data_IF_475482463865
#
_entry.id   IF_475482463865
#
_cell.length_a   1.000
_cell.length_b   1.000
_cell.length_c   1.000
_cell.angle_alpha   90.00
_cell.angle_beta   90.00
_cell.angle_gamma   90.00
#
_symmetry.space_group_name_H-M   'P 1'
#
loop_
_entity.id
_entity.type
_entity.pdbx_description
1 polymer ?
#
# COMPACT_ATOMS: atom_id res chain seq x y z
N UNK A 1 -6.36 -8.00 10.83
CA UNK A 1 -6.33 -6.03 11.10
C UNK A 1 -4.90 -5.79 11.14
N UNK A 2 -3.97 -5.70 9.79
CA UNK A 2 -2.78 -4.87 10.01
C UNK A 2 -2.81 -3.97 10.79
N UNK A 3 -1.21 -4.00 11.62
CA UNK A 3 -1.16 -3.11 12.47
C UNK A 3 0.18 -3.24 12.30
N UNK A 4 1.12 -1.47 12.73
CA UNK A 4 2.22 -1.43 12.72
C UNK A 4 3.23 -2.32 12.94
N UNK A 5 2.99 -3.61 14.11
CA UNK A 5 3.95 -4.93 14.34
C UNK A 5 3.87 -5.89 13.56
N UNK A 6 2.83 -5.86 12.37
CA UNK A 6 2.68 -6.59 10.89
C UNK A 6 3.94 -6.07 9.74
N UNK A 7 4.11 -4.98 10.05
CA UNK A 7 4.93 -3.87 9.32
C UNK A 7 6.56 -4.53 9.41
N UNK A 8 7.19 -4.70 8.49
CA UNK A 8 8.66 -5.13 8.67
C UNK A 8 9.37 -4.11 8.27
N UNK A 9 10.40 -3.80 8.61
CA UNK A 9 11.63 -2.47 8.69
C UNK A 9 12.36 -2.87 7.74
N UNK A 10 13.49 -1.95 7.35
CA UNK A 10 14.43 -1.46 6.76
C UNK A 10 15.33 -3.02 7.20
N UNK A 11 16.03 -3.90 6.51
CA UNK A 11 17.11 -4.88 6.93
C UNK A 11 16.52 -6.14 6.65
N UNK A 12 15.41 -6.32 6.92
CA UNK A 12 14.68 -7.65 6.44
C UNK A 12 15.41 -8.06 4.93
N UNK A 13 15.04 -8.78 4.51
CA UNK A 13 15.36 -9.52 3.49
C UNK A 13 14.67 -9.20 2.37
N UNK A 14 13.34 -9.64 2.81
CA UNK A 14 11.95 -10.04 2.13
C UNK A 14 12.28 -8.53 1.45
N UNK A 15 12.00 -7.45 2.13
CA UNK A 15 11.85 -6.25 1.14
C UNK A 15 13.04 -5.90 0.36
N UNK A 16 14.06 -6.80 0.07
CA UNK A 16 14.89 -7.03 -1.22
C UNK A 16 14.75 -8.24 -2.11
N UNK A 17 14.19 -9.06 -1.95
CA UNK A 17 13.55 -10.09 -3.20
C UNK A 17 12.66 -9.23 -4.41
N UNK A 18 12.43 -10.02 -5.17
CA UNK A 18 11.52 -9.62 -6.36
C UNK A 18 10.20 -11.08 -5.82
N UNK A 19 9.30 -10.29 -5.79
CA UNK A 19 7.96 -10.97 -4.96
C UNK A 19 7.26 -11.04 -6.39
N UNK A 20 7.21 -12.64 -5.71
CA UNK A 20 6.27 -13.33 -7.06
C UNK A 20 4.77 -13.34 -7.24
N UNK A 21 4.20 -13.61 -8.45
CA UNK A 21 3.33 -13.20 -9.03
C UNK A 21 2.08 -14.09 -8.49
N UNK A 22 1.04 -13.29 -8.47
CA UNK A 22 0.17 -14.39 -7.96
C UNK A 22 -0.71 -15.00 -8.99
N UNK A 23 -1.34 -15.96 -9.19
CA UNK A 23 -2.24 -16.50 -10.15
C UNK A 23 -3.59 -16.19 -10.35
N UNK A 24 -3.41 -16.21 -11.45
CA UNK A 24 -5.11 -16.11 -11.63
C UNK A 24 -6.21 -17.31 -12.34
N UNK A 25 -7.64 -17.46 -11.63
CA UNK A 25 -8.01 -16.50 -10.73
C UNK A 25 -7.14 -16.77 -9.17
N UNK A 26 -7.69 -15.41 -8.74
CA UNK A 26 -6.80 -15.05 -7.24
C UNK A 26 -7.48 -15.50 -6.20
N UNK A 27 -6.87 -16.50 -5.47
CA UNK A 27 -6.82 -17.10 -4.39
C UNK A 27 -7.64 -16.20 -3.39
N UNK A 28 -8.88 -16.70 -2.60
CA UNK A 28 -9.14 -16.14 -1.19
C UNK A 28 -8.70 -15.44 -0.19
N UNK A 29 -7.53 -16.18 0.06
CA UNK A 29 -6.55 -15.54 0.74
C UNK A 29 -5.76 -14.20 0.29
N UNK A 30 -5.37 -14.52 -1.40
CA UNK A 30 -4.77 -12.98 -1.61
C UNK A 30 -5.65 -11.79 -1.75
N UNK A 31 -7.20 -12.53 -2.03
CA UNK A 31 -8.27 -11.49 -2.02
C UNK A 31 -8.44 -10.92 -0.33
N UNK A 32 -8.34 -11.39 0.16
CA UNK A 32 -8.52 -11.60 1.91
C UNK A 32 -7.32 -10.16 1.77
N UNK A 33 -5.94 -10.73 1.85
CA UNK A 33 -5.29 -9.75 2.01
C UNK A 33 -5.34 -8.64 1.58
N UNK A 34 -5.48 -8.62 0.10
CA UNK A 34 -5.79 -7.37 -0.52
C UNK A 34 -6.33 -5.96 0.05
N UNK A 35 -7.99 -6.86 0.71
CA UNK A 35 -8.75 -6.08 1.47
C UNK A 35 -8.02 -5.51 3.06
N UNK A 36 -7.42 -6.49 3.70
CA UNK A 36 -7.22 -5.89 4.75
C UNK A 36 -6.06 -4.91 4.88
N UNK A 37 -5.43 -5.08 3.58
CA UNK A 37 -3.70 -4.00 3.24
C UNK A 37 -4.89 -2.53 2.88
N UNK A 38 -5.87 -2.55 2.34
CA UNK A 38 -6.64 -1.21 2.13
C UNK A 38 -7.34 -0.84 3.55
N UNK A 39 -7.99 -1.71 4.66
CA UNK A 39 -8.19 -1.64 5.33
C UNK A 39 -7.45 -1.19 6.09
N UNK A 40 -6.48 -1.16 6.36
CA UNK A 40 -5.02 -0.71 6.89
C UNK A 40 -4.39 0.63 6.40
N UNK A 41 -4.80 1.14 5.20
CA UNK A 41 -4.94 2.69 4.28
C UNK A 41 -5.34 3.39 5.16
N UNK A 42 -6.80 3.06 5.04
CA UNK A 42 -8.12 3.29 5.30
C UNK A 42 -7.91 3.76 6.63
N UNK A 43 -7.37 2.90 7.51
CA UNK A 43 -7.57 3.08 9.04
C UNK A 43 -6.21 4.30 9.61
N UNK A 44 -5.45 4.00 8.77
CA UNK A 44 -4.04 5.09 9.14
C UNK A 44 -4.68 6.47 9.25
N UNK A 45 -5.27 6.62 7.24
CA UNK A 45 -5.65 8.01 7.07
C UNK A 45 -6.66 8.12 8.14
N UNK A 46 -7.14 8.07 8.76
CA UNK A 46 -8.15 8.00 10.01
C UNK A 46 -7.59 8.75 11.17
N UNK A 47 -8.04 10.09 11.43
CA UNK A 47 -6.92 10.39 12.66
C UNK A 47 -7.23 10.05 13.82
N UNK A 48 -9.09 9.03 13.77
CA UNK A 48 -9.49 8.89 15.55
C UNK A 48 -8.75 7.30 15.33
N UNK A 49 -8.62 6.53 14.32
CA UNK A 49 -8.45 5.22 14.29
C UNK A 49 -6.81 5.18 14.05
N UNK A 50 -5.82 5.88 13.29
CA UNK A 50 -4.76 6.24 13.42
C UNK A 50 -4.20 6.53 15.06
N UNK A 51 -4.47 7.47 16.04
CA UNK A 51 -4.15 7.85 17.08
C UNK A 51 -4.72 6.18 18.08
N UNK A 52 -5.58 5.79 17.56
CA UNK A 52 -6.51 4.65 19.31
C UNK A 52 -5.73 3.30 18.58
N UNK A 53 -5.07 2.94 17.41
CA UNK A 53 -4.02 2.10 16.96
C UNK A 53 -2.44 1.88 16.49
N UNK A 54 -2.20 3.41 17.04
CA UNK A 54 -0.40 4.00 16.92
C UNK A 54 -0.42 3.73 15.60
N UNK A 55 -0.98 3.90 14.45
CA UNK A 55 -0.89 3.84 12.92
C UNK A 55 0.07 4.68 12.22
N UNK A 56 0.50 5.20 11.47
CA UNK A 56 2.00 5.88 10.98
C UNK A 56 0.56 5.66 9.71
N UNK A 57 0.66 7.52 9.10
CA UNK A 57 -0.77 7.53 8.11
C UNK A 57 0.42 6.87 6.45
N UNK A 58 -0.73 6.23 5.70
CA UNK A 58 -0.10 5.88 4.41
C UNK A 58 -1.07 6.29 3.54
N UNK A 59 -0.13 5.99 2.62
CA UNK A 59 -1.17 6.33 0.60
C UNK A 59 -0.79 4.95 -0.07
N UNK A 60 0.20 3.95 0.56
CA UNK A 60 0.76 2.71 -0.38
C UNK A 60 0.92 1.82 0.52
N UNK A 61 0.75 0.53 0.28
CA UNK A 61 1.38 -0.70 1.24
C UNK A 61 1.50 -2.08 0.09
N UNK A 62 2.31 -2.42 -0.24
CA UNK A 62 2.96 -3.76 -0.78
C UNK A 62 3.26 -4.95 0.54
N UNK A 63 2.64 -5.86 0.21
CA UNK A 63 2.44 -7.28 0.49
C UNK A 63 4.43 -8.17 0.98
N UNK A 64 4.77 -7.31 0.35
CA UNK A 64 6.29 -7.06 1.26
C UNK A 64 6.40 -6.66 2.08
N UNK A 65 5.83 -5.30 2.43
CA UNK A 65 5.86 -4.68 3.85
C UNK A 65 5.86 -5.78 4.94
N UNK A 66 4.67 -7.08 4.67
CA UNK A 66 4.22 -7.93 5.67
C UNK A 66 4.54 -9.15 5.78
N UNK A 67 5.99 -8.81 5.25
CA UNK A 67 6.67 -10.34 5.03
C UNK A 67 6.10 -11.48 3.75
N UNK A 68 5.16 -10.88 3.14
CA UNK A 68 4.77 -11.91 2.30
C UNK A 68 5.24 -10.95 1.02
N UNK A 69 6.19 -11.92 0.38
CA UNK A 69 6.86 -12.14 -1.09
C UNK A 69 5.72 -12.10 -1.97
N UNK A 70 4.84 -11.52 -2.13
CA UNK A 70 4.02 -11.71 -3.60
C UNK A 70 3.42 -10.15 -4.48
N UNK A 71 3.55 -10.55 -5.59
CA UNK A 71 2.83 -8.64 -6.08
C UNK A 71 1.42 -8.49 -6.39
N UNK A 72 1.29 -7.79 -4.87
CA UNK A 72 -0.02 -7.29 -4.27
C UNK A 72 0.24 -5.61 -3.82
N UNK A 73 -0.17 -5.20 -3.96
CA UNK A 73 -0.22 -3.63 -4.12
C UNK A 73 -1.56 -2.72 -3.75
N UNK A 74 -1.77 -2.62 -2.25
CA UNK A 74 -3.37 -1.39 -2.32
C UNK A 74 -2.78 -0.36 -2.22
N UNK A 75 -3.63 0.73 -2.74
CA UNK A 75 -3.39 2.50 -3.09
C UNK A 75 -4.20 2.80 -2.79
N UNK A 76 -4.19 3.98 -1.87
CA UNK A 76 -5.13 5.10 -0.84
C UNK A 76 -4.60 6.21 -1.38
N UNK A 77 -4.70 6.97 -1.91
CA UNK A 77 -4.61 8.25 -2.27
C UNK A 77 -5.53 9.04 -2.69
N UNK A 78 -6.32 10.22 -1.25
CA UNK A 78 -6.61 11.34 -0.40
C UNK A 78 -6.78 11.92 -2.00
N UNK A 79 -8.03 12.73 -1.80
CA UNK A 79 -8.02 13.79 -3.34
C UNK A 79 -7.64 15.13 -3.09
N UNK A 80 -6.76 15.40 -4.11
CA UNK A 80 -5.93 17.04 -3.69
C UNK A 80 -6.76 17.79 -3.77
N UNK A 81 -8.33 18.06 -3.72
CA UNK A 81 -9.32 18.84 -3.96
C UNK A 81 -9.50 18.76 -1.81
N UNK A 82 -9.31 19.13 -1.15
CA UNK A 82 -9.82 19.69 0.32
C UNK A 82 -11.39 19.48 0.38
N UNK A 83 -12.50 20.26 -0.60
CA UNK A 83 -13.48 19.76 -0.76
C UNK A 83 -14.08 18.53 -1.58
N UNK A 84 -13.76 17.52 -2.02
CA UNK A 84 -13.59 16.26 -2.40
C UNK A 84 -13.57 15.28 -1.31
N UNK A 85 -14.73 14.59 -0.87
CA UNK A 85 -14.29 13.06 -0.33
C UNK A 85 -13.42 12.02 -0.72
N UNK A 86 -14.59 12.18 -1.79
CA UNK A 86 -13.74 10.99 -2.98
C UNK A 86 -12.23 10.84 -3.05
N UNK A 87 -11.57 9.84 -3.26
CA UNK A 87 -10.08 9.29 -3.11
C UNK A 87 -9.79 9.73 -5.01
N UNK A 88 -8.38 10.77 -5.14
CA UNK A 88 -8.17 10.69 -6.36
C UNK A 88 -7.49 8.83 -6.89
N UNK A 89 -7.33 8.24 -6.14
CA UNK A 89 -7.23 6.93 -6.25
C UNK A 89 -7.48 5.76 -4.95
N UNK A 90 -8.37 4.56 -5.73
CA UNK A 90 -8.25 3.71 -4.51
C UNK A 90 -8.32 2.40 -5.39
N UNK A 91 -7.56 1.24 -4.59
CA UNK A 91 -7.66 0.02 -5.47
C UNK A 91 -6.85 -0.78 -4.62
N UNK A 92 -6.57 -2.07 -4.99
CA UNK A 92 -5.80 -3.46 -5.03
C UNK A 92 -5.35 -3.84 -6.24
N UNK A 93 -4.25 -3.54 -6.46
CA UNK A 93 -3.37 -4.32 -7.61
C UNK A 93 -2.95 -5.26 -7.54
N UNK A 94 -3.10 -6.28 -8.35
CA UNK A 94 -2.40 -7.83 -8.68
C UNK A 94 -1.52 -7.63 -9.71
N UNK A 95 -0.49 -8.26 -9.83
CA UNK A 95 0.85 -8.20 -10.46
C UNK A 95 0.85 -6.70 -11.58
N UNK A 96 1.12 -6.07 -10.55
CA UNK A 96 0.91 -4.49 -11.42
C UNK A 96 2.65 -4.38 -11.98
N UNK A 97 2.18 -4.14 -13.26
CA UNK A 97 3.13 -3.45 -14.30
C UNK A 97 2.80 -2.21 -14.72
N UNK A 98 4.56 -1.65 -14.91
CA UNK A 98 4.50 -0.37 -15.37
C UNK A 98 4.84 -0.98 -16.78
N UNK A 99 4.08 -0.46 -17.99
CA UNK A 99 4.55 -0.92 -19.24
C UNK A 99 5.20 0.08 -20.36
N UNK A 100 4.79 1.63 -19.79
CA UNK A 100 5.03 2.29 -20.58
C UNK A 100 4.94 3.76 -19.75
N UNK A 101 6.08 4.45 -19.68
CA UNK A 101 6.47 5.72 -18.87
C UNK A 101 6.59 6.98 -19.98
N UNK A 102 6.85 8.30 -19.31
CA UNK A 102 6.75 9.50 -19.50
C UNK A 102 8.73 10.15 -20.29
N UNK A 103 8.98 10.59 -20.67
CA UNK A 103 10.68 10.73 -20.38
C UNK A 103 10.71 11.81 -19.16
N UNK A 104 9.38 12.57 -19.53
CA UNK A 104 9.99 13.58 -17.98
C UNK A 104 10.06 13.06 -17.23
N UNK A 105 10.54 13.58 -16.10
CA UNK A 105 10.68 12.76 -14.29
C UNK A 105 9.88 14.11 -13.36
N UNK A 106 9.73 13.11 -12.48
CA UNK A 106 8.86 14.19 -11.47
C UNK A 106 9.71 13.80 -10.11
N UNK A 107 9.78 14.35 -9.30
CA UNK A 107 9.98 13.92 -7.48
C UNK A 107 8.80 15.24 -6.59
N UNK A 108 9.01 14.52 -5.44
CA UNK A 108 8.32 15.50 -4.45
C UNK A 108 8.89 16.20 -3.48
N UNK A 109 8.87 17.59 -3.65
CA UNK A 109 9.74 18.57 -2.91
C UNK A 109 10.05 18.29 -1.79
N UNK A 110 9.13 17.66 -1.07
CA UNK A 110 9.08 17.24 0.63
C UNK A 110 10.11 15.93 0.69
N UNK A 111 10.18 15.06 -0.52
CA UNK A 111 11.15 13.44 -0.47
C UNK A 111 9.95 12.97 -0.11
N UNK A 112 10.24 11.29 -0.07
CA UNK A 112 9.16 10.51 -0.15
C UNK A 112 9.62 9.79 1.40
N UNK A 113 8.32 8.95 2.66
CA UNK A 113 8.61 8.29 3.39
C UNK A 113 7.64 6.73 3.34
N UNK A 114 8.88 5.99 3.60
CA UNK A 114 7.70 4.63 4.15
C UNK A 114 7.88 4.23 4.96
N UNK A 115 6.72 3.55 5.70
CA UNK A 115 6.09 3.26 6.57
C UNK A 115 7.10 2.56 7.30
#
# INVERSE_FOLDING_TARGET
MITMDDIIREGNPTLREVAKEVPFPLSEEDIALGKEMMTFLENSQDPVKAEELELRGGVGLAAPQLDISKRITAVLVPSSDPEKTEPDFKDVLYNPKILSHSVQEACLGEGEGCL
#
